data_IF_252568013422
#
_entry.id   IF_252568013422
#
_cell.length_a   1.000
_cell.length_b   1.000
_cell.length_c   1.000
_cell.angle_alpha   90.00
_cell.angle_beta   90.00
_cell.angle_gamma   90.00
#
_symmetry.space_group_name_H-M   'P 1'
#
loop_
_entity.id
_entity.type
_entity.pdbx_description
1 polymer ?
#
# COMPACT_ATOMS: atom_id res chain seq x y z
N UNK A 1 14.63 -5.63 -17.68
CA UNK A 1 15.41 -6.09 -17.42
C UNK A 1 14.67 -8.16 -17.50
N UNK A 2 15.39 -8.92 -17.98
CA UNK A 2 14.51 -9.95 -18.18
C UNK A 2 14.53 -10.84 -17.05
N UNK A 3 15.27 -10.65 -15.92
CA UNK A 3 15.94 -11.76 -14.85
C UNK A 3 14.78 -10.72 -13.68
N UNK A 4 13.78 -10.41 -13.59
CA UNK A 4 13.06 -9.94 -12.75
C UNK A 4 11.63 -11.18 -12.82
N UNK A 5 10.97 -11.12 -13.99
CA UNK A 5 9.92 -11.71 -14.74
C UNK A 5 10.33 -13.16 -14.60
N UNK A 6 11.56 -13.40 -14.65
CA UNK A 6 11.98 -15.02 -14.87
C UNK A 6 12.09 -15.56 -13.42
N UNK A 7 12.71 -14.57 -12.42
CA UNK A 7 12.95 -14.66 -11.23
C UNK A 7 11.61 -15.34 -10.11
N UNK A 8 10.48 -14.30 -10.75
CA UNK A 8 9.45 -14.15 -10.05
C UNK A 8 8.26 -15.51 -11.03
N UNK A 9 8.45 -16.06 -12.07
CA UNK A 9 7.77 -16.61 -13.39
C UNK A 9 6.70 -16.26 -13.38
N UNK A 10 6.53 -14.51 -13.34
CA UNK A 10 4.90 -14.01 -13.69
C UNK A 10 5.28 -13.40 -14.96
N UNK A 11 4.00 -13.50 -15.31
CA UNK A 11 4.02 -13.22 -17.09
C UNK A 11 3.67 -11.28 -16.61
N UNK A 12 2.82 -11.16 -15.81
CA UNK A 12 1.83 -9.92 -15.43
C UNK A 12 2.70 -8.69 -15.02
N UNK A 13 2.20 -7.44 -14.85
CA UNK A 13 2.61 -6.18 -14.56
C UNK A 13 3.18 -6.66 -13.40
N UNK A 14 4.21 -5.99 -13.31
CA UNK A 14 4.94 -5.89 -11.66
C UNK A 14 5.17 -4.17 -11.62
N UNK A 15 4.61 -4.18 -9.85
CA UNK A 15 4.59 -2.86 -9.03
C UNK A 15 5.74 -2.98 -7.96
N UNK A 16 6.34 -1.63 -8.03
CA UNK A 16 7.17 -1.72 -7.01
C UNK A 16 6.91 -0.51 -6.27
N UNK A 17 7.44 -0.74 -4.45
CA UNK A 17 7.44 0.35 -3.74
C UNK A 17 9.03 1.07 -3.67
N UNK A 18 8.62 2.46 -3.26
CA UNK A 18 9.96 3.41 -3.43
C UNK A 18 11.42 2.90 -2.07
N UNK A 19 10.59 1.81 -1.41
CA UNK A 19 11.18 1.72 0.09
C UNK A 19 11.37 2.41 1.10
N UNK A 20 10.67 3.75 1.03
CA UNK A 20 10.47 4.60 1.85
C UNK A 20 10.16 4.32 3.36
N UNK A 21 9.33 3.01 3.44
CA UNK A 21 8.70 2.37 4.98
C UNK A 21 10.31 1.59 4.98
N UNK A 22 11.04 1.12 4.39
CA UNK A 22 12.35 0.17 4.85
C UNK A 22 13.40 1.70 5.49
N UNK A 23 13.64 2.08 4.88
CA UNK A 23 14.21 3.67 5.71
C UNK A 23 13.81 3.89 6.84
N UNK A 24 12.13 4.07 7.31
CA UNK A 24 11.99 4.22 8.37
C UNK A 24 11.95 3.06 9.66
N UNK A 25 11.94 1.89 9.08
CA UNK A 25 12.40 0.68 10.20
C UNK A 25 13.81 0.82 10.07
N UNK A 26 14.63 0.78 9.39
CA UNK A 26 16.68 0.37 9.33
C UNK A 26 17.39 1.21 9.05
N UNK A 27 16.75 2.69 9.24
CA UNK A 27 17.14 3.96 9.10
C UNK A 27 17.37 4.49 7.82
N UNK A 28 17.89 5.88 7.72
CA UNK A 28 18.03 6.18 6.62
C UNK A 28 19.07 5.99 5.98
N UNK A 29 18.27 5.93 4.35
CA UNK A 29 18.97 5.71 3.37
C UNK A 29 19.34 6.41 2.59
N UNK A 30 20.48 7.48 2.55
CA UNK A 30 20.43 8.80 1.53
C UNK A 30 20.15 8.06 -0.03
N UNK A 31 19.27 7.85 -0.53
CA UNK A 31 18.63 8.29 -1.64
C UNK A 31 17.99 8.78 -2.21
N UNK A 32 17.95 9.65 -3.59
CA UNK A 32 17.44 10.46 -3.87
C UNK A 32 16.19 10.04 -4.81
N UNK A 33 15.31 11.15 -5.13
CA UNK A 33 14.01 11.18 -6.10
C UNK A 33 14.40 10.27 -7.01
N UNK A 34 15.20 10.86 -7.98
CA UNK A 34 16.09 10.02 -9.38
C UNK A 34 16.56 8.96 -9.14
N UNK A 35 17.19 8.85 -8.25
CA UNK A 35 17.89 7.20 -8.34
C UNK A 35 17.03 6.09 -7.70
N UNK A 36 15.88 5.97 -7.31
CA UNK A 36 14.74 5.74 -7.07
C UNK A 36 13.82 5.29 -8.44
N UNK A 37 14.06 6.30 -9.16
CA UNK A 37 12.95 5.95 -10.57
C UNK A 37 14.05 5.51 -11.54
N UNK A 38 15.36 5.59 -11.36
CA UNK A 38 15.59 4.83 -12.38
C UNK A 38 16.18 3.49 -12.16
N UNK A 39 16.70 3.13 -10.71
CA UNK A 39 16.66 1.86 -10.32
C UNK A 39 15.34 0.96 -10.35
N UNK A 40 13.89 1.44 -10.17
CA UNK A 40 12.83 0.88 -10.83
C UNK A 40 12.84 0.76 -12.02
N UNK A 41 13.02 1.41 -12.91
CA UNK A 41 13.24 1.80 -14.93
C UNK A 41 14.48 0.78 -14.87
N UNK A 42 15.43 0.61 -14.27
CA UNK A 42 16.53 -0.62 -14.91
C UNK A 42 15.93 -1.44 -14.38
N UNK A 43 15.87 -1.99 -13.78
CA UNK A 43 15.17 -3.27 -13.08
C UNK A 43 14.29 -3.90 -14.29
N UNK A 44 13.29 -3.25 -14.89
CA UNK A 44 12.05 -3.05 -15.83
C UNK A 44 10.57 -3.72 -15.05
N UNK A 45 10.63 -2.21 -14.37
CA UNK A 45 9.01 -2.44 -13.51
C UNK A 45 8.65 -2.20 -14.51
N UNK A 46 7.08 -2.05 -14.51
CA UNK A 46 6.02 -1.42 -15.24
C UNK A 46 5.43 -0.24 -14.99
N UNK A 47 5.08 -0.09 -13.21
CA UNK A 47 4.63 0.72 -12.42
C UNK A 47 6.27 0.67 -11.08
N UNK A 48 6.40 2.13 -11.24
CA UNK A 48 7.05 2.14 -9.94
C UNK A 48 6.41 3.26 -8.83
N UNK A 49 7.00 3.66 -7.85
CA UNK A 49 6.53 4.27 -6.90
C UNK A 49 7.89 5.38 -6.58
N UNK A 50 6.90 6.77 -6.77
CA UNK A 50 7.80 7.97 -6.47
C UNK A 50 8.44 8.04 -4.90
N UNK A 51 9.78 8.58 -4.56
CA UNK A 51 10.36 8.96 -3.48
C UNK A 51 9.50 9.75 -2.24
N UNK A 52 8.58 9.07 -1.31
CA UNK A 52 7.97 10.04 -0.73
C UNK A 52 8.31 10.29 0.74
N UNK A 53 7.93 10.89 1.86
CA UNK A 53 8.30 11.13 3.03
C UNK A 53 6.99 10.47 4.06
N UNK A 54 7.53 9.23 4.37
CA UNK A 54 6.79 8.49 4.80
C UNK A 54 5.89 8.89 6.61
N UNK A 55 4.60 9.07 6.34
CA UNK A 55 4.04 9.92 7.01
C UNK A 55 2.76 8.94 8.35
N UNK A 56 3.60 9.06 9.69
CA UNK A 56 3.26 7.87 10.81
C UNK A 56 1.61 8.57 11.06
N UNK A 57 0.80 7.39 11.72
CA UNK A 57 -0.16 7.98 12.40
C UNK A 57 -0.34 9.01 13.73
N UNK A 58 0.79 8.58 14.20
CA UNK A 58 1.32 9.55 15.60
C UNK A 58 1.87 10.44 15.32
N UNK A 59 2.16 11.30 13.93
CA UNK A 59 2.76 12.72 14.32
C UNK A 59 2.26 13.99 14.65
N UNK A 60 2.56 14.64 14.90
CA UNK A 60 2.29 16.05 15.17
C UNK A 60 1.44 16.24 13.96
N UNK A 61 0.57 17.63 13.71
CA UNK A 61 0.32 18.41 12.27
C UNK A 61 1.81 18.90 11.60
N UNK A 62 2.12 19.44 12.46
CA UNK A 62 3.61 20.08 11.80
C UNK A 62 4.43 19.42 11.06
N UNK A 63 4.39 17.90 11.46
CA UNK A 63 5.31 16.88 11.22
C UNK A 63 4.55 16.24 9.76
N UNK A 64 3.25 15.91 9.91
CA UNK A 64 2.60 15.67 8.51
C UNK A 64 2.25 16.58 7.42
N UNK A 65 2.55 17.94 7.83
CA UNK A 65 2.29 18.85 7.44
C UNK A 65 3.48 19.33 6.48
N UNK A 66 4.89 18.47 7.05
CA UNK A 66 5.79 18.95 6.59
C UNK A 66 6.46 17.70 5.76
N UNK A 67 5.61 16.36 5.65
CA UNK A 67 5.91 15.01 5.43
C UNK A 67 5.08 15.37 3.60
N UNK A 68 3.72 16.11 3.88
CA UNK A 68 3.00 16.51 2.76
C UNK A 68 4.09 17.33 1.88
N UNK A 69 4.45 18.46 2.04
CA UNK A 69 5.20 19.44 1.76
C UNK A 69 6.54 18.73 1.14
N UNK A 70 7.46 17.89 1.52
CA UNK A 70 8.66 17.36 1.04
C UNK A 70 8.17 16.61 -0.16
N UNK A 71 7.57 15.42 -0.13
CA UNK A 71 6.54 14.73 -0.84
C UNK A 71 6.15 15.13 -2.05
N UNK A 72 5.47 16.51 -2.26
CA UNK A 72 4.96 16.97 -3.78
C UNK A 72 6.17 17.76 -4.21
N UNK A 73 6.99 18.55 -3.21
CA UNK A 73 8.31 18.98 -3.92
C UNK A 73 9.40 17.78 -4.83
N UNK A 74 9.38 16.67 -4.62
CA UNK A 74 9.88 15.52 -5.56
C UNK A 74 9.30 14.92 -6.42
N UNK A 75 7.83 15.63 -7.16
CA UNK A 75 6.96 15.39 -7.44
C UNK A 75 7.41 15.30 -8.92
N UNK A 76 7.78 16.58 -9.29
CA UNK A 76 8.08 16.97 -10.88
C UNK A 76 9.62 16.31 -11.53
N UNK A 77 10.57 16.33 -10.32
CA UNK A 77 11.45 15.77 -11.07
C UNK A 77 11.67 14.11 -10.51
N UNK A 78 10.37 13.56 -9.86
CA UNK A 78 10.35 11.84 -10.06
C UNK A 78 9.42 11.98 -11.54
N UNK A 79 8.32 12.69 -11.90
CA UNK A 79 7.68 12.60 -12.83
C UNK A 79 8.52 12.68 -14.24
N UNK A 80 9.70 13.41 -14.44
CA UNK A 80 10.55 13.88 -15.54
C UNK A 80 11.71 12.68 -15.54
N UNK A 81 12.10 11.64 -14.87
CA UNK A 81 12.78 10.73 -14.42
C UNK A 81 12.19 9.64 -15.18
N UNK A 82 10.68 9.17 -14.97
CA UNK A 82 10.14 8.27 -15.28
C UNK A 82 9.87 8.87 -17.05
N UNK A 83 9.27 9.44 -17.22
CA UNK A 83 9.08 10.06 -18.66
C UNK A 83 8.34 9.25 -19.22
N UNK A 84 8.15 8.39 -20.40
CA UNK A 84 7.30 7.71 -21.28
C UNK A 84 7.88 6.16 -20.84
N UNK A 85 8.73 5.65 -19.99
CA UNK A 85 9.45 4.19 -19.60
C UNK A 85 8.57 3.58 -18.63
N UNK A 86 7.78 4.83 -17.93
CA UNK A 86 7.46 3.56 -16.92
C UNK A 86 6.40 4.54 -16.17
N UNK A 87 5.19 4.02 -15.69
CA UNK A 87 4.33 4.51 -14.92
C UNK A 87 4.49 5.05 -13.31
N UNK A 88 4.14 5.92 -13.19
CA UNK A 88 4.17 6.03 -11.46
C UNK A 88 3.24 6.36 -10.84
N UNK A 89 3.52 5.76 -9.26
CA UNK A 89 2.84 6.05 -8.31
C UNK A 89 2.60 7.04 -7.49
N UNK A 90 1.84 7.63 -7.23
CA UNK A 90 1.90 9.27 -6.35
C UNK A 90 1.42 8.88 -4.41
N UNK A 91 2.13 8.57 -4.09
CA UNK A 91 2.00 8.17 -2.39
C UNK A 91 1.17 9.54 -2.46
N UNK A 92 -0.05 9.25 -1.04
CA UNK A 92 -0.63 10.18 -0.50
C UNK A 92 -0.58 10.03 1.06
N UNK A 93 0.18 11.28 1.72
CA UNK A 93 0.50 11.29 2.82
C UNK A 93 0.05 12.39 3.96
N UNK A 94 0.30 12.09 4.86
CA UNK A 94 -0.29 13.81 5.77
C UNK A 94 -1.04 13.14 7.22
N UNK A 95 -0.61 11.94 7.68
CA UNK A 95 -0.82 11.14 8.83
C UNK A 95 -2.25 10.83 9.36
N UNK A 96 -2.90 11.33 10.29
CA UNK A 96 -4.67 11.17 10.68
C UNK A 96 -5.27 12.38 10.34
N UNK A 97 -4.43 12.99 9.54
CA UNK A 97 -5.35 14.48 9.49
C UNK A 97 -6.07 14.92 8.07
N UNK A 98 -7.17 14.73 7.91
CA UNK A 98 -8.10 14.67 6.81
C UNK A 98 -7.84 15.86 6.48
N UNK A 99 -7.64 17.23 6.24
CA UNK A 99 -7.57 17.98 5.68
C UNK A 99 -5.98 17.74 5.01
N UNK A 100 -5.15 17.48 5.83
CA UNK A 100 -3.65 17.16 4.59
C UNK A 100 -3.90 16.24 4.04
N UNK A 101 -4.63 15.08 4.55
CA UNK A 101 -4.82 14.17 3.37
C UNK A 101 -5.39 14.29 1.90
N UNK A 102 -6.52 15.43 2.53
CA UNK A 102 -7.18 16.07 1.43
C UNK A 102 -6.12 16.58 -0.03
N UNK A 103 -5.89 17.59 0.69
CA UNK A 103 -4.28 18.49 0.36
C UNK A 103 -3.41 17.31 -0.40
N UNK A 104 -2.79 16.70 0.11
CA UNK A 104 -2.09 15.26 -0.81
C UNK A 104 -2.46 15.08 -1.85
N UNK A 105 -4.00 14.49 -1.74
CA UNK A 105 -4.13 13.76 -2.75
C UNK A 105 -4.80 15.37 -4.13
N UNK A 106 -4.98 16.02 -4.02
CA UNK A 106 -5.15 16.92 -4.38
C UNK A 106 -3.71 17.75 -5.28
N UNK A 107 -2.79 17.66 -4.42
CA UNK A 107 -1.76 17.86 -5.57
C UNK A 107 -1.41 16.68 -6.21
N UNK A 108 -1.23 15.71 -5.45
CA UNK A 108 -1.14 14.15 -6.40
C UNK A 108 -1.60 13.75 -7.45
N UNK A 109 -2.79 14.54 -7.74
CA UNK A 109 -3.94 14.30 -9.23
C UNK A 109 -3.74 15.90 -10.04
N UNK A 110 -3.00 16.43 -9.46
CA UNK A 110 -2.69 17.35 -11.09
C UNK A 110 -1.68 16.86 -11.74
N UNK A 111 -1.69 17.67 -13.23
CA UNK A 111 -0.86 17.20 -14.09
C UNK A 111 -0.18 17.92 -14.07
N UNK A 112 1.48 17.73 -14.15
CA UNK A 112 2.61 18.66 -14.51
C UNK A 112 2.32 19.45 -15.46
N UNK A 113 3.73 20.44 -15.70
CA UNK A 113 4.11 21.47 -16.66
C UNK A 113 3.98 21.06 -17.96
N UNK A 114 4.57 19.36 -18.04
CA UNK A 114 5.24 18.79 -19.13
C UNK A 114 4.13 17.69 -19.55
N UNK A 115 2.41 17.94 -18.78
CA UNK A 115 1.31 17.05 -19.11
C UNK A 115 1.55 15.56 -18.18
N UNK A 116 2.72 15.38 -18.04
CA UNK A 116 2.74 14.12 -16.52
C UNK A 116 1.96 13.87 -15.52
N UNK A 117 0.97 12.80 -14.76
CA UNK A 117 0.58 12.74 -13.99
C UNK A 117 0.51 11.26 -13.86
N UNK A 118 0.37 11.27 -12.64
CA UNK A 118 0.77 9.64 -11.51
C UNK A 118 -0.54 8.59 -12.36
N UNK A 119 -0.08 7.68 -12.20
CA UNK A 119 -1.30 6.52 -13.12
C UNK A 119 -1.70 6.05 -11.38
N UNK A 120 -1.36 6.00 -10.27
CA UNK A 120 -2.25 4.84 -9.13
C UNK A 120 -1.85 6.09 -8.05
N UNK A 121 -2.68 6.14 -7.16
CA UNK A 121 -2.50 6.73 -5.97
C UNK A 121 -2.54 6.10 -4.64
N UNK A 122 -1.38 5.71 -4.12
CA UNK A 122 -1.47 5.00 -3.15
C UNK A 122 -1.57 5.59 -1.40
N UNK A 123 -2.57 5.18 -0.86
CA UNK A 123 -2.33 5.77 0.74
C UNK A 123 -1.46 5.50 1.61
N UNK A 124 -0.22 6.14 1.87
CA UNK A 124 0.70 5.40 2.53
C UNK A 124 0.54 6.22 3.78
N UNK A 125 1.38 4.89 5.13
CA UNK A 125 1.19 5.16 6.43
C UNK A 125 0.06 4.65 6.95
N UNK A 126 -0.99 4.02 6.54
CA UNK A 126 -1.98 3.25 7.24
C UNK A 126 -2.02 2.15 7.98
N UNK A 127 -0.85 1.45 7.77
CA UNK A 127 -0.80 -0.04 8.15
C UNK A 127 -1.52 0.07 9.65
N UNK A 128 -0.65 0.95 10.20
CA UNK A 128 -0.37 1.04 11.77
C UNK A 128 -1.95 1.32 12.38
N UNK A 129 -3.08 2.20 11.86
CA UNK A 129 -4.28 1.97 11.82
C UNK A 129 -4.87 1.42 11.79
N UNK A 130 -4.69 0.47 10.59
CA UNK A 130 -5.40 -1.61 10.50
C UNK A 130 -4.56 -2.04 12.00
N UNK A 131 -3.57 -2.42 12.03
CA UNK A 131 -3.13 -2.94 12.88
C UNK A 131 -3.83 -2.52 14.33
N UNK A 132 -3.90 -1.33 14.79
CA UNK A 132 -4.76 -0.66 16.15
C UNK A 132 -6.07 -0.60 15.96
N UNK A 133 -6.79 -1.35 15.08
CA UNK A 133 -7.82 -1.49 14.75
C UNK A 133 -8.61 0.11 14.96
N UNK A 134 -8.09 0.86 14.30
CA UNK A 134 -8.43 2.46 14.53
C UNK A 134 -9.10 2.39 12.91
N UNK A 135 -10.16 1.80 12.92
CA UNK A 135 -10.95 2.21 11.67
C UNK A 135 -11.63 2.89 11.48
N UNK A 136 -11.86 3.54 12.19
CA UNK A 136 -12.80 5.20 11.82
C UNK A 136 -12.12 6.31 11.51
N UNK A 137 -10.87 6.32 11.83
CA UNK A 137 -9.73 7.47 11.36
C UNK A 137 -9.20 6.47 9.73
N UNK A 138 -9.09 5.32 9.62
CA UNK A 138 -8.49 4.54 8.42
C UNK A 138 -9.90 5.25 7.18
N UNK A 139 -10.93 4.84 7.84
CA UNK A 139 -12.29 5.19 6.68
C UNK A 139 -12.06 6.59 6.18
N UNK A 140 -12.19 7.58 7.29
CA UNK A 140 -11.76 8.94 7.01
C UNK A 140 -10.82 9.36 5.71
N UNK A 141 -9.79 8.58 6.62
CA UNK A 141 -8.46 9.28 5.41
C UNK A 141 -9.12 8.82 4.16
N UNK A 142 -9.21 7.98 3.86
CA UNK A 142 -9.88 6.89 2.57
C UNK A 142 -11.02 8.43 2.17
N UNK A 143 -11.98 8.61 2.76
CA UNK A 143 -13.00 9.79 2.13
C UNK A 143 -12.66 10.96 2.16
N UNK A 144 -11.48 11.52 2.52
CA UNK A 144 -10.60 12.50 2.23
C UNK A 144 -10.01 12.19 1.09
N UNK A 145 -9.12 11.44 0.91
CA UNK A 145 -8.47 10.97 -0.72
C UNK A 145 -9.47 11.16 -1.80
N UNK A 146 -10.58 10.28 -1.34
CA UNK A 146 -11.64 9.84 -2.57
C UNK A 146 -11.89 11.32 -3.00
N UNK A 147 -12.27 11.91 -2.00
CA UNK A 147 -12.84 13.52 -2.62
C UNK A 147 -12.04 14.36 -3.50
N UNK A 148 -10.72 14.54 -3.73
CA UNK A 148 -10.06 14.89 -4.42
C UNK A 148 -9.61 13.97 -5.81
N UNK A 149 -9.04 12.57 -5.92
CA UNK A 149 -8.77 12.29 -6.72
C UNK A 149 -9.82 11.82 -7.85
N UNK A 150 -9.52 12.40 -9.24
CA UNK A 150 -10.38 12.23 -10.07
C UNK A 150 -11.09 10.80 -10.35
N UNK A 151 -12.41 10.19 -10.35
CA UNK A 151 -12.81 9.51 -10.85
C UNK A 151 -11.96 8.06 -11.77
N UNK A 152 -11.46 8.19 -12.61
CA UNK A 152 -10.97 7.98 -13.39
C UNK A 152 -9.12 7.36 -12.87
N UNK A 153 -8.91 7.76 -12.02
CA UNK A 153 -7.58 7.69 -11.37
C UNK A 153 -7.57 6.77 -10.10
N UNK A 154 -7.24 5.24 -10.30
CA UNK A 154 -7.33 4.37 -8.91
C UNK A 154 -6.72 4.72 -7.99
N UNK A 155 -7.02 4.40 -6.79
CA UNK A 155 -6.55 4.42 -5.29
C UNK A 155 -6.16 2.84 -4.87
N UNK A 156 -5.24 3.01 -4.38
CA UNK A 156 -4.39 2.09 -3.47
C UNK A 156 -3.88 1.82 -1.57
N UNK A 157 -4.64 1.35 -1.18
CA UNK A 157 -4.15 0.68 0.05
C UNK A 157 -3.12 0.19 0.22
N UNK A 158 -1.94 0.98 0.48
CA UNK A 158 -0.59 0.17 0.61
C UNK A 158 -0.29 -0.58 2.09
N UNK A 159 0.12 -1.81 1.91
CA UNK A 159 -0.06 -2.57 3.12
C UNK A 159 -1.00 -3.08 3.44
N UNK A 160 -2.20 -2.61 3.51
CA UNK A 160 -3.79 -2.85 4.50
C UNK A 160 -4.46 -4.15 3.49
N UNK A 161 -4.03 -5.03 3.57
CA UNK A 161 -4.08 -6.33 2.82
C UNK A 161 -5.38 -7.15 3.65
N UNK A 162 -5.94 -6.73 4.80
CA UNK A 162 -6.74 -8.11 5.89
C UNK A 162 -7.50 -7.47 4.44
N UNK A 163 -8.21 -9.01 4.94
CA UNK A 163 -9.81 -9.50 4.26
C UNK A 163 -11.28 -8.78 4.33
N UNK A 164 -10.79 -8.99 6.08
CA UNK A 164 -12.30 -7.94 6.58
C UNK A 164 -12.25 -6.54 6.46
N UNK A 165 -11.06 -5.99 5.82
CA UNK A 165 -11.59 -4.41 5.48
C UNK A 165 -12.01 -4.20 4.06
N UNK A 166 -11.77 -5.26 3.09
CA UNK A 166 -12.21 -5.56 1.26
C UNK A 166 -13.55 -4.41 1.21
N UNK A 167 -14.69 -5.03 1.96
CA UNK A 167 -15.97 -4.71 1.48
C UNK A 167 -15.85 -3.19 1.40
N UNK A 168 -15.87 -2.61 2.26
CA UNK A 168 -15.95 -1.10 3.14
C UNK A 168 -14.78 -0.50 1.82
N UNK A 169 -13.47 -0.59 2.42
CA UNK A 169 -12.79 -0.02 1.65
C UNK A 169 -12.84 0.24 0.19
N UNK A 170 -13.50 -1.16 -0.81
CA UNK A 170 -13.88 -1.15 -2.26
C UNK A 170 -15.37 -0.34 -1.98
N UNK A 171 -16.15 -0.49 -1.47
CA UNK A 171 -17.13 0.36 -1.58
C UNK A 171 -17.06 2.22 -1.14
N UNK A 172 -15.71 2.68 -0.74
CA UNK A 172 -15.65 3.60 -0.57
C UNK A 172 -15.04 4.10 -1.51
N UNK A 173 -14.54 3.42 -2.92
CA UNK A 173 -13.40 3.71 -3.94
C UNK A 173 -12.21 3.81 -4.20
N UNK A 174 -11.87 2.43 -3.06
CA UNK A 174 -10.31 2.10 -3.27
C UNK A 174 -10.39 0.53 -4.57
N UNK A 175 -9.11 0.70 -5.04
CA UNK A 175 -9.76 -0.77 -6.20
C UNK A 175 -7.89 -1.60 -5.68
N UNK A 176 -6.94 -1.18 -5.22
CA UNK A 176 -5.80 -1.86 -5.36
C UNK A 176 -5.45 -2.03 -3.53
N UNK A 177 -4.92 -3.56 -3.49
CA UNK A 177 -4.17 -3.41 -1.71
C UNK A 177 -3.56 -4.56 -2.43
N UNK A 178 -2.67 -4.41 -1.53
CA UNK A 178 -1.06 -5.40 -1.13
C UNK A 178 -0.90 -5.66 0.30
N UNK A 179 -0.15 -7.01 0.44
CA UNK A 179 -0.04 -7.06 2.05
C UNK A 179 1.03 -8.26 2.19
N UNK A 180 1.98 -8.03 3.15
CA UNK A 180 2.49 -9.31 3.69
C UNK A 180 1.93 -9.68 4.94
N UNK A 181 0.39 -9.36 5.47
CA UNK A 181 0.09 -10.07 6.61
C UNK A 181 -0.36 -11.48 6.57
N UNK A 182 -0.29 -11.77 5.04
CA UNK A 182 -0.53 -13.87 5.70
C UNK A 182 0.79 -14.60 5.64
N UNK A 183 1.90 -14.05 5.19
CA UNK A 183 3.13 -14.71 5.83
C UNK A 183 3.47 -14.02 7.40
N UNK A 184 3.20 -13.32 7.50
CA UNK A 184 3.38 -12.68 9.30
C UNK A 184 2.91 -13.22 10.21
N UNK A 185 1.35 -13.59 9.58
CA UNK A 185 0.27 -13.92 10.18
C UNK A 185 0.46 -15.76 10.84
N UNK A 186 0.58 -16.17 9.86
CA UNK A 186 0.94 -17.56 9.25
C UNK A 186 1.97 -17.82 10.12
N UNK A 187 3.02 -17.55 10.32
CA UNK A 187 3.96 -17.38 11.33
C UNK A 187 3.88 -17.33 12.66
N UNK A 188 2.78 -16.63 13.25
CA UNK A 188 2.27 -16.33 14.22
C UNK A 188 1.13 -17.17 14.76
N UNK A 189 0.98 -18.47 13.53
CA UNK A 189 -0.11 -19.86 13.64
C UNK A 189 -1.36 -18.76 13.70
N UNK A 190 -1.73 -17.49 12.53
CA UNK A 190 -2.79 -16.87 12.80
C UNK A 190 -3.57 -17.06 10.96
N UNK A 191 -4.55 -17.30 10.71
CA UNK A 191 -5.13 -16.80 9.84
C UNK A 191 -6.22 -15.78 9.39
N UNK A 192 -5.92 -14.85 8.27
CA UNK A 192 -6.78 -14.10 7.77
C UNK A 192 -8.24 -14.75 7.12
N UNK A 193 -8.75 -14.14 7.55
CA UNK A 193 -10.87 -14.41 7.21
C UNK A 193 -11.24 -13.16 7.06
N UNK A 194 -12.39 -12.50 6.20
CA UNK A 194 -13.47 -11.93 5.98
C UNK A 194 -14.27 -11.68 7.59
N UNK A 195 -14.07 -12.47 8.14
CA UNK A 195 -15.07 -12.08 9.65
C UNK A 195 -13.65 -11.75 10.76
N UNK A 196 -12.52 -11.88 10.11
CA UNK A 196 -11.13 -11.19 11.28
C UNK A 196 -9.85 -12.17 11.35
N UNK A 197 -9.03 -12.48 12.07
CA UNK A 197 -7.96 -13.16 12.30
C UNK A 197 -8.25 -13.82 13.38
N UNK A 198 -7.24 -15.27 13.05
CA UNK A 198 -8.31 -16.26 14.07
C UNK A 198 -6.69 -17.16 14.11
N UNK A 199 -6.54 -17.60 15.23
CA UNK A 199 -5.32 -18.34 15.97
C UNK A 199 -5.87 -20.44 15.06
N UNK A 200 -4.76 -20.45 14.87
CA UNK A 200 -4.90 -22.15 14.47
C UNK A 200 -4.98 -23.00 15.53
N UNK A 201 -4.97 -22.44 16.89
CA UNK A 201 -5.47 -23.57 17.86
C UNK A 201 -7.21 -23.45 17.73
N UNK A 202 -7.55 -22.14 17.83
CA UNK A 202 -9.38 -21.81 17.49
C UNK A 202 -9.98 -22.42 16.63
N UNK A 203 -9.16 -22.70 15.27
CA UNK A 203 -10.39 -23.59 14.13
C UNK A 203 -11.52 -24.44 14.51
N UNK A 204 -11.00 -25.12 16.02
CA UNK A 204 -11.96 -26.39 16.08
C UNK A 204 -13.07 -25.25 16.92
N UNK A 205 -12.82 -24.51 17.14
CA UNK A 205 -14.33 -24.13 18.22
C UNK A 205 -14.68 -23.08 17.25
N UNK A 206 -14.43 -22.40 16.10
CA UNK A 206 -14.59 -21.18 15.09
C UNK A 206 -15.42 -21.69 14.37
N UNK A 207 -16.70 -21.46 13.80
CA UNK A 207 -17.68 -22.11 13.04
C UNK A 207 -17.42 -21.10 11.46
N UNK A 208 -16.09 -21.36 11.22
CA UNK A 208 -15.70 -20.98 9.67
C UNK A 208 -15.85 -21.75 8.70
N UNK A 209 -16.60 -21.14 7.53
CA UNK A 209 -17.31 -21.57 6.38
C UNK A 209 -15.86 -22.44 5.90
N UNK A 210 -16.25 -23.81 4.90
CA UNK A 210 -15.48 -24.38 4.01
C UNK A 210 -14.70 -23.24 3.07
N UNK A 211 -15.50 -22.74 2.66
CA UNK A 211 -15.29 -20.81 1.66
C UNK A 211 -14.10 -20.38 2.38
N UNK A 212 -14.21 -19.79 3.96
CA UNK A 212 -13.04 -19.00 4.25
C UNK A 212 -11.91 -20.05 4.53
N UNK A 213 -11.81 -21.29 4.27
CA UNK A 213 -10.65 -21.80 3.92
C UNK A 213 -10.35 -22.44 2.49
N UNK A 214 -10.69 -22.10 1.66
CA UNK A 214 -10.28 -21.91 0.06
C UNK A 214 -11.09 -23.84 0.45
N UNK A 215 -12.14 -24.08 0.63
CA UNK A 215 -12.66 -25.05 0.70
C UNK A 215 -11.88 -26.27 1.42
N UNK A 216 -11.35 -26.38 2.20
CA UNK A 216 -10.40 -26.93 3.22
C UNK A 216 -11.02 -27.29 4.42
N UNK A 217 -10.60 -28.49 4.39
CA UNK A 217 -11.03 -28.47 6.54
C UNK A 217 -10.23 -27.93 7.60
N UNK A 218 -10.52 -28.08 8.78
CA UNK A 218 -9.59 -26.96 9.87
C UNK A 218 -8.65 -28.40 10.22
N UNK A 219 -8.98 -29.64 10.32
CA UNK A 219 -7.31 -30.44 10.07
C UNK A 219 -6.68 -30.28 8.65
N UNK A 220 -7.03 -30.23 7.28
CA UNK A 220 -6.48 -30.13 6.36
C UNK A 220 -5.06 -28.74 6.58
N UNK A 221 -6.12 -27.82 6.76
CA UNK A 221 -5.34 -26.57 7.16
C UNK A 221 -4.15 -26.84 8.17
N UNK A 222 -4.65 -27.64 9.11
CA UNK A 222 -3.30 -28.15 10.45
C UNK A 222 -2.10 -28.51 9.76
N UNK A 223 -2.51 -29.34 8.97
CA UNK A 223 -1.67 -30.52 8.21
C UNK A 223 -0.57 -29.77 7.39
N UNK A 224 -0.66 -28.36 6.99
CA UNK A 224 -0.04 -27.60 6.08
C UNK A 224 1.45 -26.72 7.02
N UNK A 225 2.13 -26.55 5.95
CA UNK A 225 3.53 -25.87 6.92
C UNK A 225 2.65 -24.56 7.28
N UNK A 226 3.67 -23.70 8.09
CA UNK A 226 3.11 -22.43 8.64
C UNK A 226 3.15 -21.93 7.51
N UNK A 227 3.92 -21.46 6.68
CA UNK A 227 3.84 -20.48 6.18
C UNK A 227 2.57 -20.51 5.10
N UNK A 228 2.39 -21.61 4.63
CA UNK A 228 0.85 -22.12 4.15
C UNK A 228 -0.40 -22.16 4.61
N UNK A 229 -0.46 -21.56 5.73
CA UNK A 229 -2.02 -21.97 6.54
C UNK A 229 -2.33 -20.48 6.67
N UNK A 230 -2.17 -19.24 5.88
CA UNK A 230 -2.85 -17.96 5.61
C UNK A 230 -2.92 -17.25 4.26
#
# INVERSE_FOLDING_TARGET
DVYKRQLLDFPGAIVTDSGTFQSYVYGDVEVSPKEIVEFQREIGVDVGTMLDVFGRPDMSREEAENSVNETHRRVSQSLSEAGDSILLNGPIQGGVYEDLRAKSAELMSRVDESGATFAIHPIGGIVPLMEKQRYQELFSIILAVKSQIPPNKPIHMFGCGHPMLFPLSVALGVDFFDSAAYVLFARDDRILTPEGTVKVQGLKEWPISSEALFGRTPSEVLSLPKEERS
#
